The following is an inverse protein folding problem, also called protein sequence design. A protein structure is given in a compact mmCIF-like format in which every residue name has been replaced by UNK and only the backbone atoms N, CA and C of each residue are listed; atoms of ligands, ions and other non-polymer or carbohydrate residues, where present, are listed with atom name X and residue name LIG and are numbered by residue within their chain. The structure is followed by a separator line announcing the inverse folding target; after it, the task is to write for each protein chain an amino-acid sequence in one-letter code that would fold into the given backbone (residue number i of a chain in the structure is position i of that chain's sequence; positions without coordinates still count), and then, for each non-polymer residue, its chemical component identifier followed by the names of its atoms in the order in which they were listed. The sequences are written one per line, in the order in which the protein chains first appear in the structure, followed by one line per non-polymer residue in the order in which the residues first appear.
data_IF_829500626308
#
_entry.id   IF_829500626308
#
_cell.length_a   1.000
_cell.length_b   1.000
_cell.length_c   1.000
_cell.angle_alpha   90.00
_cell.angle_beta   90.00
_cell.angle_gamma   90.00
#
_symmetry.space_group_name_H-M   'P 1'
#
loop_
_entity.id
_entity.type
_entity.pdbx_description
1 polymer ?
#
# COMPACT_ATOMS: atom_id res chain seq x y z
N UNK A 1 -22.48 -17.59 -31.10
CA UNK A 1 -22.74 -16.94 -32.26
C UNK A 1 -21.59 -15.84 -32.32
N UNK A 2 -20.20 -16.03 -33.49
CA UNK A 2 -19.55 -15.21 -33.62
C UNK A 2 -19.93 -13.42 -34.42
N UNK A 3 -19.55 -12.99 -33.69
CA UNK A 3 -19.47 -11.57 -34.53
C UNK A 3 -17.99 -10.71 -35.03
N UNK A 4 -17.99 -10.56 -36.24
CA UNK A 4 -17.14 -10.54 -36.87
C UNK A 4 -16.79 -8.76 -36.77
N UNK A 5 -15.47 -8.24 -36.85
CA UNK A 5 -14.92 -7.29 -36.36
C UNK A 5 -15.32 -6.45 -38.27
N UNK A 6 -15.98 -5.44 -38.29
CA UNK A 6 -15.76 -4.52 -39.45
C UNK A 6 -14.80 -3.44 -39.34
N UNK A 7 -13.73 -3.28 -40.06
CA UNK A 7 -12.70 -2.39 -39.73
C UNK A 7 -13.57 -1.13 -40.82
N UNK A 8 -13.91 0.02 -40.55
CA UNK A 8 -13.60 1.12 -40.97
C UNK A 8 -12.59 2.34 -41.06
N UNK A 9 -11.82 2.64 -42.01
CA UNK A 9 -10.80 3.60 -41.65
C UNK A 9 -11.26 4.97 -41.86
N UNK A 10 -11.13 5.83 -40.91
CA UNK A 10 -11.45 7.21 -40.95
C UNK A 10 -10.11 7.69 -40.04
N UNK A 11 -9.45 8.59 -41.12
CA UNK A 11 -7.94 9.12 -40.82
C UNK A 11 -8.22 10.57 -40.34
N UNK A 12 -8.10 10.95 -39.10
CA UNK A 12 -8.36 12.32 -38.38
C UNK A 12 -6.82 12.63 -38.25
N UNK A 13 -6.96 14.03 -39.34
CA UNK A 13 -5.15 14.58 -39.15
C UNK A 13 -5.64 15.42 -37.25
N UNK A 14 -4.55 15.44 -36.47
CA UNK A 14 -3.92 16.08 -35.37
C UNK A 14 -3.93 17.40 -35.94
N UNK A 15 -4.42 18.37 -35.76
CA UNK A 15 -4.17 19.86 -35.67
C UNK A 15 -3.25 20.56 -34.60
N UNK A 16 -2.28 21.48 -34.58
CA UNK A 16 -1.04 21.24 -33.07
C UNK A 16 -1.66 22.30 -32.26
N UNK A 17 -2.19 22.03 -31.27
CA UNK A 17 -2.35 22.93 -30.04
C UNK A 17 -1.02 23.71 -29.38
N UNK A 18 -0.62 24.48 -30.23
CA UNK A 18 1.04 25.07 -28.98
C UNK A 18 0.20 25.37 -27.85
N UNK A 19 0.89 25.25 -26.68
CA UNK A 19 0.98 24.96 -25.65
C UNK A 19 2.16 25.63 -25.19
N UNK A 20 2.05 27.48 -24.81
CA UNK A 20 3.32 28.15 -24.68
C UNK A 20 4.53 27.72 -23.69
N UNK A 21 5.36 27.55 -23.40
CA UNK A 21 6.24 27.78 -22.54
C UNK A 21 6.53 28.67 -21.18
N UNK A 22 5.38 29.43 -21.26
CA UNK A 22 4.83 30.19 -20.27
C UNK A 22 4.46 29.27 -18.80
N UNK A 23 3.48 28.33 -18.61
CA UNK A 23 3.19 27.59 -17.97
C UNK A 23 3.75 27.17 -16.84
N UNK A 24 4.96 26.63 -17.47
CA UNK A 24 5.81 25.34 -16.83
C UNK A 24 6.45 26.73 -15.03
N UNK A 25 6.55 27.92 -15.29
CA UNK A 25 7.74 29.24 -14.51
C UNK A 25 6.55 29.13 -13.41
N UNK A 26 5.09 28.83 -13.13
CA UNK A 26 4.23 29.21 -12.16
C UNK A 26 4.49 28.39 -10.77
N UNK A 27 4.92 27.00 -10.61
CA UNK A 27 4.99 26.47 -9.42
C UNK A 27 6.57 26.31 -9.15
N UNK A 28 7.62 27.23 -9.52
CA UNK A 28 8.88 26.58 -9.00
C UNK A 28 9.77 27.80 -8.70
N UNK A 29 8.73 28.94 -8.17
CA UNK A 29 9.52 30.45 -7.33
C UNK A 29 8.72 30.81 -6.12
N UNK A 30 7.56 29.94 -5.65
CA UNK A 30 6.76 30.39 -4.19
C UNK A 30 7.69 29.50 -3.21
N UNK A 31 9.08 29.89 -2.97
CA UNK A 31 9.42 29.81 -1.74
C UNK A 31 10.87 30.73 -2.41
N UNK A 32 10.72 32.02 -1.50
CA UNK A 32 11.52 33.17 -0.97
C UNK A 32 10.78 34.43 -1.10
N UNK A 33 10.99 35.18 -0.18
CA UNK A 33 9.95 36.29 0.48
C UNK A 33 8.96 36.54 0.97
N UNK A 34 9.50 36.36 2.08
CA UNK A 34 7.75 37.55 3.08
C UNK A 34 8.89 37.35 4.22
N UNK A 35 9.81 38.63 3.73
CA UNK A 35 10.96 39.27 4.88
C UNK A 35 9.27 40.91 4.84
N UNK A 36 9.31 41.74 6.02
CA UNK A 36 9.22 43.19 6.40
C UNK A 36 7.96 43.47 5.79
N UNK A 37 7.11 43.49 7.05
CA UNK A 37 6.92 44.97 7.82
C UNK A 37 6.13 45.10 8.76
N UNK A 38 6.25 45.08 10.19
CA UNK A 38 5.16 46.03 10.78
C UNK A 38 5.94 46.51 12.00
N UNK A 39 5.88 47.71 12.38
CA UNK A 39 6.37 48.82 13.20
C UNK A 39 5.86 48.29 14.64
N UNK A 40 6.96 48.80 15.17
CA UNK A 40 7.22 49.19 16.94
C UNK A 40 6.10 49.68 17.28
N UNK A 41 5.51 49.19 18.52
CA UNK A 41 4.56 49.92 19.00
C UNK A 41 4.73 49.20 20.37
N UNK A 42 4.95 49.75 21.58
CA UNK A 42 5.52 49.02 23.02
C UNK A 42 4.16 49.26 23.72
N UNK A 43 3.49 47.83 23.90
CA UNK A 43 2.47 47.93 25.21
C UNK A 43 2.78 46.86 25.72
N UNK A 44 2.85 46.51 26.81
CA UNK A 44 3.12 45.41 27.66
C UNK A 44 1.53 45.19 28.02
N UNK A 45 0.97 43.97 27.37
CA UNK A 45 0.13 43.20 28.01
C UNK A 45 0.34 41.54 28.51
N UNK A 46 0.72 41.32 29.58
CA UNK A 46 0.57 40.13 29.82
C UNK A 46 -0.01 38.98 29.10
N UNK A 47 0.24 38.69 28.10
CA UNK A 47 -0.23 37.07 27.71
C UNK A 47 -0.13 36.04 28.74
N UNK A 48 -1.34 35.36 29.46
CA UNK A 48 -1.37 34.24 30.12
C UNK A 48 -0.84 32.80 28.63
N UNK A 49 0.14 32.42 28.87
CA UNK A 49 0.63 31.58 27.99
C UNK A 49 -0.16 30.09 28.22
N UNK A 50 -1.33 30.37 27.63
CA UNK A 50 -2.34 29.19 27.49
C UNK A 50 -1.36 27.97 26.94
N UNK A 51 -0.96 27.03 27.11
CA UNK A 51 0.03 26.31 26.89
C UNK A 51 -1.39 25.43 25.73
N UNK A 52 -1.56 25.28 24.91
CA UNK A 52 -1.94 24.70 24.00
C UNK A 52 -0.76 23.02 23.60
N UNK A 53 -0.89 22.30 24.45
CA UNK A 53 -0.30 20.70 23.52
C UNK A 53 -0.17 20.73 22.62
N UNK A 54 0.87 21.58 22.35
CA UNK A 54 1.58 21.30 20.57
C UNK A 54 1.43 19.51 20.87
N UNK A 55 0.20 18.84 19.55
CA UNK A 55 0.80 17.08 19.77
C UNK A 55 1.83 16.69 18.76
N UNK A 56 2.64 16.24 20.18
CA UNK A 56 3.46 15.41 19.42
C UNK A 56 3.12 14.30 18.65
N UNK A 57 3.61 14.49 17.18
CA UNK A 57 3.61 12.78 16.53
C UNK A 57 4.24 11.68 17.51
N UNK A 58 4.06 11.25 18.06
CA UNK A 58 4.75 9.80 18.62
C UNK A 58 5.44 8.90 17.30
N UNK A 59 7.01 9.22 16.96
CA UNK A 59 7.17 8.69 15.84
C UNK A 59 7.28 7.09 16.17
N UNK A 60 7.35 6.68 17.33
CA UNK A 60 7.88 5.49 17.98
C UNK A 60 6.38 4.76 18.65
N UNK A 61 5.69 3.81 18.26
CA UNK A 61 4.57 3.15 18.43
C UNK A 61 4.82 1.86 18.67
N UNK A 62 5.24 1.16 20.06
CA UNK A 62 5.38 0.34 20.35
C UNK A 62 4.67 -0.75 19.83
N UNK A 63 4.72 -1.49 18.82
CA UNK A 63 3.67 -2.76 18.38
C UNK A 63 3.85 -3.88 19.05
N UNK A 64 5.02 -3.92 20.23
CA UNK A 64 4.68 -5.51 20.78
C UNK A 64 4.34 -4.64 22.28
N UNK A 65 3.88 -3.91 22.73
CA UNK A 65 2.99 -3.60 23.84
C UNK A 65 1.52 -3.87 23.29
N UNK A 66 1.03 -4.11 21.90
CA UNK A 66 -0.06 -4.79 21.23
C UNK A 66 -0.42 -6.37 21.45
N UNK A 67 -0.83 -6.86 22.65
CA UNK A 67 -1.44 -8.74 22.41
C UNK A 67 -2.40 -8.89 21.17
N UNK A 68 -1.92 -9.74 20.37
CA UNK A 68 -2.63 -10.17 19.29
C UNK A 68 -3.72 -10.39 19.65
N UNK A 69 -5.16 -9.88 18.68
CA UNK A 69 -6.25 -10.43 19.32
C UNK A 69 -7.16 -11.05 18.21
N UNK A 70 -8.16 -11.73 18.18
CA UNK A 70 -8.74 -12.09 16.89
C UNK A 70 -10.13 -11.25 16.76
N UNK A 71 -10.08 -10.03 17.79
CA UNK A 71 -11.27 -8.76 17.77
C UNK A 71 -10.47 -7.71 17.44
N UNK A 72 -10.56 -6.66 16.55
CA UNK A 72 -9.88 -5.29 16.43
C UNK A 72 -10.09 -4.98 18.12
N UNK A 73 -8.84 -4.70 18.76
CA UNK A 73 -8.80 -4.04 19.81
C UNK A 73 -7.86 -2.92 19.85
N UNK A 74 -9.15 -1.61 18.61
CA UNK A 74 -8.26 -0.34 18.68
C UNK A 74 -7.76 0.57 19.77
N UNK A 75 -6.22 1.23 19.61
CA UNK A 75 -5.41 1.47 20.56
C UNK A 75 -5.32 3.06 19.97
N UNK A 76 -5.00 4.52 20.71
CA UNK A 76 -4.12 5.81 19.94
C UNK A 76 -3.03 5.15 19.95
N UNK A 77 -2.52 5.63 18.29
CA UNK A 77 -0.83 5.67 17.83
C UNK A 77 -0.59 6.30 17.06
N UNK A 78 0.82 6.68 17.31
CA UNK A 78 1.32 7.96 16.10
C UNK A 78 0.86 9.33 16.12
N UNK A 79 -0.26 9.35 16.18
CA UNK A 79 -0.98 10.67 16.11
C UNK A 79 -2.28 10.52 16.74
N UNK A 80 -3.08 11.70 17.28
CA UNK A 80 -4.10 11.87 17.52
C UNK A 80 -5.53 11.19 16.78
N UNK A 81 -4.91 11.40 15.56
CA UNK A 81 -6.52 11.09 14.14
C UNK A 81 -5.67 9.63 14.12
N UNK A 82 -5.15 8.74 14.08
CA UNK A 82 -4.82 7.17 14.08
C UNK A 82 -4.92 6.14 15.14
N UNK A 83 -5.08 5.40 14.84
CA UNK A 83 -5.73 3.99 15.70
C UNK A 83 -5.17 2.83 15.08
N UNK A 84 -4.60 2.11 15.78
CA UNK A 84 -3.70 0.74 15.70
C UNK A 84 -4.11 -0.29 16.33
N UNK A 85 -4.22 -1.49 15.80
CA UNK A 85 -4.94 -2.88 16.54
C UNK A 85 -3.59 -4.28 15.40
N UNK A 86 -3.57 -4.70 16.25
CA UNK A 86 -2.67 -6.23 16.21
C UNK A 86 -3.80 -7.28 16.58
N UNK A 87 -3.79 -8.13 15.00
CA UNK A 87 -5.29 -8.89 14.61
C UNK A 87 -4.60 -10.16 14.26
N UNK A 88 -5.26 -10.97 14.94
CA UNK A 88 -4.42 -12.51 15.09
C UNK A 88 -5.40 -13.51 14.10
N UNK A 89 -4.67 -13.74 12.78
CA UNK A 89 -4.98 -14.22 11.91
C UNK A 89 -4.43 -16.45 11.90
N UNK A 90 -5.02 -17.18 10.98
CA UNK A 90 -4.33 -18.67 11.48
C UNK A 90 -3.18 -18.08 10.07
N UNK A 91 -1.64 -18.50 10.39
CA UNK A 91 -0.88 -18.52 10.03
C UNK A 91 -1.49 -19.58 8.75
N UNK A 92 -1.40 -20.25 8.89
CA UNK A 92 -2.34 -21.94 7.87
C UNK A 92 -3.65 -21.63 7.86
N UNK A 93 -4.65 -21.29 6.70
CA UNK A 93 -6.20 -21.68 6.80
C UNK A 93 -6.62 -22.64 6.76
N UNK A 94 -5.90 -23.76 5.69
CA UNK A 94 -6.07 -25.49 5.53
C UNK A 94 -6.15 -26.18 7.12
N UNK A 95 -5.35 -25.77 8.49
CA UNK A 95 -4.83 -25.93 9.57
C UNK A 95 -4.43 -24.92 10.31
N UNK A 96 -5.48 -24.32 10.99
CA UNK A 96 -5.62 -23.73 11.88
C UNK A 96 -4.50 -23.86 13.03
N UNK A 97 -4.63 -24.63 13.21
CA UNK A 97 -3.68 -25.50 14.89
C UNK A 97 -2.17 -24.98 14.54
N UNK A 98 -1.82 -24.97 13.21
CA UNK A 98 -0.26 -24.37 12.65
C UNK A 98 0.32 -23.44 13.27
N UNK A 99 -0.40 -22.76 13.49
CA UNK A 99 -0.02 -21.00 14.48
C UNK A 99 -0.68 -20.18 13.59
N UNK A 100 -0.30 -19.03 13.87
CA UNK A 100 -1.22 -17.68 14.25
C UNK A 100 -0.01 -16.45 13.54
N UNK A 101 -0.51 -15.69 12.39
CA UNK A 101 0.20 -14.40 12.24
C UNK A 101 -0.67 -13.41 12.89
N UNK A 102 -0.03 -12.26 13.29
CA UNK A 102 -0.30 -11.19 14.00
C UNK A 102 0.14 -9.88 12.90
N UNK A 103 -1.57 -9.52 12.61
CA UNK A 103 -1.46 -8.22 11.09
C UNK A 103 -1.08 -6.85 11.93
N UNK A 104 -0.49 -6.35 11.64
CA UNK A 104 -0.40 -4.75 11.90
C UNK A 104 -1.39 -3.94 11.42
N UNK A 105 -2.50 -3.54 11.81
CA UNK A 105 -3.29 -2.88 11.32
C UNK A 105 -3.53 -0.89 11.70
N UNK A 106 -3.56 -0.02 10.70
CA UNK A 106 -3.60 1.24 11.52
C UNK A 106 -5.31 1.86 10.68
N UNK A 107 -5.99 2.49 11.43
CA UNK A 107 -7.17 3.20 10.52
C UNK A 107 -6.86 4.42 11.03
N UNK A 108 -7.80 5.48 10.39
CA UNK A 108 -8.39 6.75 10.53
C UNK A 108 -9.72 6.56 10.53
N UNK A 109 -10.65 6.57 11.96
CA UNK A 109 -11.97 6.80 11.71
C UNK A 109 -12.23 7.75 11.44
N UNK A 110 -13.33 7.66 10.57
CA UNK A 110 -14.72 8.44 10.22
C UNK A 110 -14.93 9.48 11.58
N UNK A 111 -14.69 10.76 10.82
CA UNK A 111 -15.43 12.20 12.19
C UNK A 111 -16.62 11.51 12.61
N UNK A 112 -17.32 10.66 11.73
CA UNK A 112 -18.60 10.50 12.01
C UNK A 112 -18.89 9.27 13.05
N UNK A 113 -17.61 9.21 13.54
CA UNK A 113 -17.45 7.74 14.58
C UNK A 113 -18.44 6.12 13.79
N UNK A 114 -18.15 5.23 15.08
CA UNK A 114 -18.57 4.00 14.89
C UNK A 114 -19.81 3.85 15.32
N UNK A 115 -20.36 5.04 16.05
CA UNK A 115 -22.06 5.03 16.72
C UNK A 115 -23.15 4.91 16.02
N UNK A 116 -23.13 4.88 14.61
CA UNK A 116 -24.36 4.61 13.59
C UNK A 116 -24.94 6.12 13.44
N UNK A 117 -23.78 7.26 13.67
CA UNK A 117 -24.60 8.34 12.93
C UNK A 117 -24.52 7.92 11.53
N UNK A 118 -26.25 9.40 11.49
CA UNK A 118 -26.43 9.25 10.22
C UNK A 118 -25.47 9.76 8.77
N UNK A 119 -24.94 8.96 8.10
CA UNK A 119 -24.07 8.88 6.98
C UNK A 119 -22.85 8.17 7.40
N UNK A 120 -22.78 7.41 8.26
CA UNK A 120 -21.48 6.55 8.62
C UNK A 120 -21.75 5.24 7.27
N UNK A 121 -20.52 5.18 6.61
CA UNK A 121 -20.60 3.73 5.19
C UNK A 121 -19.57 2.76 5.73
N UNK A 122 -18.95 2.93 6.74
CA UNK A 122 -18.22 1.39 7.28
C UNK A 122 -16.57 1.65 6.76
N UNK A 123 -16.12 0.88 6.76
CA UNK A 123 -13.92 0.87 6.39
C UNK A 123 -14.02 0.50 4.87
N UNK A 124 -13.10 1.43 4.94
CA UNK A 124 -12.84 0.95 2.83
C UNK A 124 -11.39 0.50 3.51
N UNK A 125 -11.10 -0.36 3.05
CA UNK A 125 -9.95 -0.81 2.91
C UNK A 125 -8.76 -1.01 2.40
N UNK A 126 -8.05 -0.37 2.62
CA UNK A 126 -6.56 -0.01 1.36
C UNK A 126 -5.26 -0.87 1.45
N UNK A 127 -4.93 -0.65 0.20
CA UNK A 127 -3.35 -1.40 0.09
C UNK A 127 -2.69 -0.96 -1.22
N UNK A 128 -1.39 -0.34 -0.56
CA UNK A 128 -0.35 0.57 -1.77
C UNK A 128 0.36 -0.19 -2.62
N UNK A 129 0.08 -1.68 -2.60
CA UNK A 129 0.89 -2.63 -3.28
C UNK A 129 2.51 -3.13 -3.30
N UNK A 130 3.32 -3.30 -4.12
CA UNK A 130 4.43 -3.28 -4.17
C UNK A 130 4.52 -4.74 -4.91
N UNK A 131 4.53 -5.80 -4.27
CA UNK A 131 4.28 -6.48 -2.99
C UNK A 131 5.17 -6.05 -1.58
N UNK A 132 4.86 -5.96 -0.50
CA UNK A 132 6.25 -5.75 0.52
C UNK A 132 5.94 -4.47 1.18
N UNK A 133 5.20 -3.29 0.46
CA UNK A 133 5.17 -1.67 1.03
C UNK A 133 4.05 -2.14 1.86
N UNK A 134 4.77 -1.22 3.19
CA UNK A 134 3.71 -1.19 4.47
C UNK A 134 3.07 -0.42 4.38
N UNK A 135 1.28 -1.31 4.53
CA UNK A 135 0.26 -0.21 4.44
C UNK A 135 -0.24 0.81 5.42
N UNK A 136 0.44 -0.05 6.77
CA UNK A 136 0.90 1.16 8.03
C UNK A 136 1.54 2.69 7.83
N UNK A 137 2.58 2.48 7.14
CA UNK A 137 3.32 3.64 6.90
C UNK A 137 2.86 4.17 5.91
N UNK A 138 2.32 4.11 4.66
CA UNK A 138 1.25 4.26 4.05
C UNK A 138 0.76 5.40 4.56
N UNK A 139 -0.28 4.87 5.12
CA UNK A 139 -1.57 5.47 5.96
C UNK A 139 -1.40 6.45 6.59
N UNK A 140 -0.43 6.35 7.76
CA UNK A 140 1.31 7.90 8.37
C UNK A 140 1.40 8.96 7.41
N UNK A 141 1.95 8.09 6.44
CA UNK A 141 2.38 9.37 5.15
C UNK A 141 1.09 9.85 4.43
N UNK A 142 0.03 9.28 4.02
CA UNK A 142 -0.49 9.79 3.17
C UNK A 142 -1.98 9.28 3.41
N UNK A 143 -2.42 9.03 4.74
CA UNK A 143 -3.97 8.41 4.76
C UNK A 143 -4.95 9.47 4.96
N UNK A 144 -4.91 10.81 5.54
CA UNK A 144 -5.72 12.05 5.10
C UNK A 144 -5.94 12.83 3.51
N UNK A 145 -5.08 11.90 2.51
CA UNK A 145 -5.20 12.46 1.46
C UNK A 145 -6.30 11.17 0.95
N UNK A 146 -5.89 9.97 1.25
CA UNK A 146 -6.14 8.71 0.73
C UNK A 146 -8.23 8.94 1.34
N UNK A 147 -8.05 9.17 2.61
CA UNK A 147 -9.33 9.26 2.74
C UNK A 147 -9.63 10.79 2.68
N UNK A 148 -9.63 11.84 1.76
CA UNK A 148 -10.16 12.51 1.14
C UNK A 148 -10.70 12.37 -0.26
N UNK A 149 -10.51 11.15 -0.85
CA UNK A 149 -10.81 10.87 -2.23
C UNK A 149 -12.02 10.12 -1.88
N UNK A 150 -12.43 9.69 -0.89
CA UNK A 150 -13.46 8.42 -0.61
C UNK A 150 -14.44 9.43 0.76
N UNK A 151 -14.16 10.19 0.93
CA UNK A 151 -14.92 11.61 2.75
C UNK A 151 -14.48 10.77 3.25
N UNK A 152 -15.62 12.09 4.31
CA UNK A 152 -15.20 11.34 5.60
C UNK A 152 -16.94 10.55 6.39
N UNK A 153 -17.73 10.09 5.55
CA UNK A 153 -18.49 9.03 5.85
C UNK A 153 -17.46 7.89 6.26
N UNK A 154 -15.85 7.86 5.72
CA UNK A 154 -15.54 5.82 5.48
C UNK A 154 -14.58 5.98 6.93
N UNK A 155 -14.57 5.07 7.16
CA UNK A 155 -13.23 4.64 7.76
C UNK A 155 -11.82 4.60 6.83
N UNK A 156 -11.11 4.95 7.15
CA UNK A 156 -10.17 4.38 6.25
C UNK A 156 -9.31 3.80 6.87
N UNK A 157 -8.93 2.23 6.55
CA UNK A 157 -8.47 0.85 7.39
C UNK A 157 -7.20 0.41 6.46
N UNK A 158 -6.10 0.28 6.80
CA UNK A 158 -4.85 0.30 6.22
C UNK A 158 -4.37 -0.99 6.79
N UNK A 159 -3.45 -2.01 6.10
CA UNK A 159 -3.07 -2.90 7.26
C UNK A 159 -1.35 -3.21 6.71
N UNK A 160 -0.54 -3.75 6.82
CA UNK A 160 0.67 -4.95 6.86
C UNK A 160 0.63 -5.94 6.56
N UNK A 161 0.46 -6.74 5.21
CA UNK A 161 -0.08 -8.22 5.08
C UNK A 161 1.14 -8.83 5.74
N UNK A 162 0.82 -10.01 5.94
CA UNK A 162 1.73 -11.32 6.38
C UNK A 162 3.23 -10.80 6.11
N UNK A 163 4.00 -11.04 6.95
CA UNK A 163 5.78 -11.21 6.37
C UNK A 163 6.06 -9.72 5.85
N UNK A 164 4.95 -8.79 5.78
CA UNK A 164 5.42 -7.07 5.92
C UNK A 164 5.53 -6.09 7.05
N UNK A 165 6.15 -5.02 7.01
CA UNK A 165 6.27 -4.09 8.00
C UNK A 165 6.34 -4.47 9.52
N UNK A 166 5.21 -3.85 10.14
CA UNK A 166 5.24 -4.65 11.58
C UNK A 166 4.69 -6.08 11.90
N UNK A 167 3.88 -6.69 10.57
CA UNK A 167 3.13 -7.62 11.00
C UNK A 167 4.03 -9.00 11.52
N UNK A 168 3.61 -10.06 11.72
CA UNK A 168 4.23 -11.05 12.60
C UNK A 168 3.93 -12.20 11.85
N UNK A 169 4.83 -13.63 11.95
CA UNK A 169 6.23 -13.11 11.76
C UNK A 169 6.53 -12.35 10.84
N UNK A 170 7.65 -11.81 10.96
CA UNK A 170 8.41 -10.98 9.73
C UNK A 170 9.46 -11.70 8.77
N UNK A 171 9.44 -11.15 8.11
CA UNK A 171 10.12 -11.98 6.79
C UNK A 171 11.27 -11.35 6.56
N UNK A 172 12.26 -11.40 6.71
CA UNK A 172 13.68 -10.92 6.81
C UNK A 172 14.74 -11.91 5.73
N UNK A 173 14.99 -11.73 4.20
CA UNK A 173 16.29 -12.80 4.17
C UNK A 173 17.55 -12.12 4.42
N UNK A 174 17.44 -10.58 5.10
CA UNK A 174 18.71 -10.33 5.10
C UNK A 174 19.19 -10.11 6.35
N UNK A 175 20.61 -10.15 6.87
CA UNK A 175 21.39 -9.58 8.27
C UNK A 175 21.18 -8.90 8.77
N UNK A 176 21.19 -7.57 7.46
CA UNK A 176 21.28 -6.23 8.45
C UNK A 176 20.54 -5.21 7.36
N UNK A 177 19.75 -3.88 7.32
CA UNK A 177 19.68 -3.33 6.77
C UNK A 177 20.64 -2.91 5.37
N UNK A 178 21.53 -2.77 6.14
CA UNK A 178 22.97 -2.46 4.92
C UNK A 178 22.41 -3.81 3.59
N UNK A 179 23.18 -4.95 4.17
CA UNK A 179 23.03 -6.08 3.04
C UNK A 179 21.82 -5.92 2.11
N UNK A 180 20.36 -5.18 2.82
CA UNK A 180 19.79 -5.74 2.12
C UNK A 180 19.59 -4.44 1.03
N UNK A 181 20.19 -2.91 1.52
CA UNK A 181 19.85 -2.11 0.60
C UNK A 181 20.99 -2.24 -0.34
N UNK A 182 22.28 -3.07 -0.35
CA UNK A 182 23.38 -3.33 -1.23
C UNK A 182 22.56 -4.01 -2.11
N UNK A 183 22.08 -5.42 -1.93
CA UNK A 183 21.29 -6.00 -2.49
C UNK A 183 20.58 -5.53 -3.39
N UNK A 184 19.58 -4.38 -2.69
CA UNK A 184 18.70 -3.81 -3.78
C UNK A 184 19.31 -2.49 -4.68
N UNK A 185 20.35 -1.93 -4.43
CA UNK A 185 21.18 -0.89 -5.27
C UNK A 185 22.16 -1.80 -6.60
N UNK A 186 22.57 -2.92 -6.22
CA UNK A 186 22.82 -3.78 -6.89
C UNK A 186 21.75 -4.20 -8.27
N UNK A 187 20.77 -4.13 -8.04
CA UNK A 187 19.68 -4.92 -8.86
C UNK A 187 19.25 -3.62 -9.76
N UNK A 188 18.99 -2.47 -9.10
CA UNK A 188 18.83 -1.58 -9.92
C UNK A 188 19.54 -0.81 -11.28
N UNK A 189 20.53 -1.33 -11.29
CA UNK A 189 21.93 -1.02 -12.70
C UNK A 189 22.59 -2.36 -13.24
N UNK A 190 21.15 -3.62 -13.64
CA UNK A 190 21.42 -4.65 -14.37
C UNK A 190 21.86 -3.70 -15.86
N UNK A 191 23.26 -4.14 -16.26
CA UNK A 191 23.31 -3.50 -17.74
C UNK A 191 22.83 -4.10 -18.73
N UNK A 192 21.70 -3.95 -19.20
CA UNK A 192 20.96 -4.73 -19.87
C UNK A 192 21.15 -4.69 -21.73
N UNK A 193 22.64 -3.84 -21.73
CA UNK A 193 22.98 -3.68 -22.85
C UNK A 193 23.26 -4.68 -23.58
N UNK A 194 23.09 -5.29 -24.64
CA UNK A 194 23.02 -6.38 -25.47
C UNK A 194 24.11 -7.20 -25.86
N UNK A 195 25.83 -6.53 -25.61
CA UNK A 195 26.95 -6.61 -25.20
C UNK A 195 27.16 -7.16 -24.05
N UNK A 196 26.81 -7.04 -22.73
CA UNK A 196 26.65 -7.74 -21.56
C UNK A 196 26.11 -8.84 -21.20
N UNK A 197 26.95 -10.04 -22.17
CA UNK A 197 26.65 -11.13 -21.69
C UNK A 197 26.70 -11.81 -20.09
N UNK A 198 27.28 -11.28 -19.18
CA UNK A 198 27.02 -11.57 -17.66
C UNK A 198 26.19 -11.30 -16.73
N UNK A 199 25.39 -9.56 -17.12
CA UNK A 199 24.55 -9.39 -16.23
C UNK A 199 23.50 -10.00 -15.67
N UNK A 200 22.97 -11.12 -16.95
CA UNK A 200 21.40 -11.85 -17.05
C UNK A 200 21.86 -12.98 -15.99
N UNK A 201 22.98 -13.41 -16.93
CA UNK A 201 23.23 -14.94 -15.55
C UNK A 201 24.16 -14.34 -14.20
N UNK A 202 24.35 -13.50 -14.07
CA UNK A 202 24.90 -12.87 -12.55
C UNK A 202 23.74 -12.78 -11.82
N UNK A 203 22.90 -11.94 -12.43
CA UNK A 203 21.55 -11.73 -12.26
C UNK A 203 20.62 -12.79 -11.48
N UNK A 204 20.22 -13.87 -12.42
CA UNK A 204 19.89 -15.33 -12.30
C UNK A 204 20.69 -15.99 -11.18
N UNK A 205 21.54 -15.57 -10.90
CA UNK A 205 22.04 -16.76 -9.81
C UNK A 205 22.40 -16.02 -8.54
N UNK A 206 22.10 -14.69 -8.37
CA UNK A 206 21.84 -13.96 -7.76
C UNK A 206 20.15 -13.93 -6.95
N UNK A 207 19.68 -14.07 -7.89
CA UNK A 207 18.02 -14.67 -7.34
C UNK A 207 18.04 -15.99 -6.97
N UNK A 208 18.72 -16.52 -7.27
CA UNK A 208 18.60 -18.23 -7.16
C UNK A 208 19.13 -18.14 -5.37
N UNK A 209 19.90 -17.57 -5.20
CA UNK A 209 20.58 -17.80 -4.08
C UNK A 209 19.94 -17.01 -2.91
N UNK A 210 18.88 -15.55 -3.23
CA UNK A 210 18.37 -15.07 -2.44
C UNK A 210 17.17 -16.19 -1.89
N UNK A 211 16.58 -16.63 -3.10
CA UNK A 211 15.67 -17.69 -3.03
C UNK A 211 15.94 -19.04 -2.02
N UNK A 212 17.08 -19.51 -2.49
CA UNK A 212 17.49 -20.26 -1.34
C UNK A 212 17.60 -20.03 0.46
N UNK A 213 18.70 -18.59 0.03
CA UNK A 213 18.59 -18.04 1.82
C UNK A 213 17.01 -17.75 2.58
N UNK A 214 16.45 -17.56 1.44
CA UNK A 214 14.66 -16.82 1.81
C UNK A 214 14.38 -18.11 2.64
N UNK A 215 14.39 -19.49 2.20
CA UNK A 215 14.25 -20.84 2.56
C UNK A 215 14.46 -21.32 3.70
N UNK A 216 15.85 -21.33 4.15
CA UNK A 216 16.37 -21.72 5.09
C UNK A 216 16.51 -20.91 5.99
N UNK A 217 16.10 -19.47 6.02
CA UNK A 217 16.35 -18.79 6.70
C UNK A 217 14.98 -18.53 7.37
N UNK A 218 13.80 -18.60 6.90
CA UNK A 218 12.54 -18.54 7.57
C UNK A 218 11.92 -20.00 7.46
N UNK A 219 12.04 -20.58 7.09
CA UNK A 219 11.51 -21.99 7.19
C UNK A 219 10.68 -22.23 6.44
N UNK A 220 9.43 -22.86 6.65
CA UNK A 220 8.08 -23.19 6.24
C UNK A 220 7.45 -21.80 6.85
N UNK A 221 7.28 -21.30 7.43
CA UNK A 221 6.88 -19.85 7.42
C UNK A 221 6.63 -19.04 6.11
N UNK A 222 7.46 -18.87 5.52
CA UNK A 222 7.37 -18.18 4.04
C UNK A 222 6.46 -18.93 3.07
N UNK A 223 6.09 -19.95 3.16
CA UNK A 223 4.93 -20.53 2.27
C UNK A 223 3.86 -20.18 2.26
N UNK A 224 3.69 -19.53 4.14
CA UNK A 224 1.85 -18.56 3.95
C UNK A 224 1.72 -17.31 3.47
N UNK A 225 2.91 -16.78 3.17
CA UNK A 225 3.09 -15.79 3.34
C UNK A 225 2.47 -15.11 1.42
N UNK A 226 1.03 -16.13 1.43
CA UNK A 226 0.86 -15.87 -0.46
C UNK A 226 -0.42 -15.21 -0.61
N UNK A 227 -0.68 -14.56 -1.55
CA UNK A 227 -2.00 -13.58 -1.90
C UNK A 227 -3.06 -14.08 -1.35
N UNK A 228 -3.24 -15.43 -1.61
CA UNK A 228 -4.69 -16.05 -1.18
C UNK A 228 -5.13 -15.58 -0.09
N UNK A 229 -3.84 -16.01 0.92
CA UNK A 229 -4.01 -16.45 2.71
C UNK A 229 -3.91 -14.47 2.65
N UNK A 230 -3.29 -13.69 1.96
CA UNK A 230 -3.83 -12.32 2.44
C UNK A 230 -5.16 -11.89 2.14
N UNK A 231 -6.07 -12.39 1.42
CA UNK A 231 -7.36 -12.27 0.57
C UNK A 231 -8.45 -12.96 2.00
N UNK A 232 -7.66 -13.88 2.13
CA UNK A 232 -8.92 -14.11 3.35
C UNK A 232 -8.34 -13.32 4.96
N UNK A 233 -7.31 -12.72 4.94
CA UNK A 233 -6.59 -11.97 6.04
C UNK A 233 -7.63 -10.79 5.66
N UNK A 234 -7.75 -10.36 4.64
CA UNK A 234 -8.82 -9.21 4.09
C UNK A 234 -10.41 -9.26 4.70
N UNK A 235 -10.89 -10.91 4.76
CA UNK A 235 -12.39 -11.04 5.02
C UNK A 235 -12.03 -10.74 6.51
N UNK A 236 -11.50 -11.53 7.05
CA UNK A 236 -11.64 -11.76 8.64
C UNK A 236 -11.27 -10.13 8.83
N UNK A 237 -10.73 -9.68 8.46
CA UNK A 237 -10.37 -7.77 8.75
C UNK A 237 -11.56 -7.66 8.88
N UNK A 238 -12.36 -7.56 7.71
CA UNK A 238 -14.00 -6.55 7.48
C UNK A 238 -14.54 -7.44 8.12
N UNK A 239 -14.98 -9.03 8.62
CA UNK A 239 -15.48 -8.99 10.07
C UNK A 239 -14.93 -9.11 10.88
N UNK A 240 -14.20 -8.45 11.67
CA UNK A 240 -14.06 -8.25 12.45
C UNK A 240 -14.36 -6.65 12.90
N UNK A 241 -14.19 -6.13 11.90
CA UNK A 241 -15.22 -4.51 11.94
C UNK A 241 -16.53 -4.53 11.96
N UNK A 242 -17.10 -5.71 12.10
CA UNK A 242 -18.45 -5.97 12.00
C UNK A 242 -18.96 -5.97 10.92
N UNK A 243 -18.44 -6.13 9.53
CA UNK A 243 -19.50 -6.00 8.21
C UNK A 243 -19.43 -7.15 7.33
N UNK A 244 -20.40 -7.16 6.24
CA UNK A 244 -20.16 -8.95 6.12
C UNK A 244 -19.40 -8.73 4.51
N UNK A 245 -19.27 -7.38 4.06
CA UNK A 245 -18.87 -7.85 2.58
C UNK A 245 -17.76 -6.11 2.40
N UNK A 246 -16.37 -6.48 2.06
CA UNK A 246 -15.56 -5.95 1.77
C UNK A 246 -15.69 -4.21 0.63
N UNK A 247 -15.43 -3.56 1.09
CA UNK A 247 -15.31 -2.09 0.41
C UNK A 247 -13.82 -1.74 0.42
N UNK A 248 -13.10 -1.90 -0.28
CA UNK A 248 -11.58 -1.70 -1.35
C UNK A 248 -11.13 -0.89 -2.13
N UNK A 249 -9.83 -0.54 -2.10
CA UNK A 249 -8.97 0.14 -3.16
C UNK A 249 -7.35 -0.10 -2.98
N UNK A 250 -7.02 -1.04 -3.79
CA UNK A 250 -5.75 -1.61 -4.22
C UNK A 250 -5.55 -0.58 -5.13
N UNK A 251 -3.49 -0.43 -4.93
CA UNK A 251 -3.02 0.31 -5.96
C UNK A 251 -2.17 -0.92 -6.41
N UNK A 252 -1.92 -0.78 -7.72
CA UNK A 252 -0.78 -2.08 -8.02
C UNK A 252 -0.79 -3.23 -7.55
N UNK A 253 0.18 -3.82 -7.15
CA UNK A 253 -0.11 -5.69 -6.08
C UNK A 253 -1.26 -5.71 -5.46
N UNK A 254 -2.03 -4.35 -4.98
CA UNK A 254 -3.15 -4.34 -4.29
C UNK A 254 -4.46 -4.75 -5.43
N UNK A 255 -4.09 -4.15 -6.60
CA UNK A 255 -5.39 -4.68 -7.78
C UNK A 255 -5.31 -6.23 -7.61
N UNK A 256 -4.35 -7.16 -7.92
CA UNK A 256 -3.71 -8.19 -8.07
C UNK A 256 -4.59 -8.88 -6.34
N UNK A 257 -4.19 -8.13 -5.53
CA UNK A 257 -5.04 -8.75 -4.13
C UNK A 257 -6.19 -8.70 -4.00
N UNK A 258 -6.74 -7.42 -4.62
CA UNK A 258 -8.36 -7.05 -4.91
C UNK A 258 -9.21 -7.91 -6.02
N UNK A 259 -8.44 -8.62 -6.86
CA UNK A 259 -9.19 -9.59 -8.01
C UNK A 259 -8.82 -10.97 -7.38
N UNK A 260 -8.02 -11.61 -6.76
CA UNK A 260 -7.79 -12.41 -5.32
C UNK A 260 -8.80 -12.79 -4.59
N UNK A 261 -9.10 -11.46 -4.12
CA UNK A 261 -10.06 -11.69 -2.85
C UNK A 261 -11.49 -12.02 -3.76
N UNK A 262 -12.01 -11.16 -5.23
CA UNK A 262 -12.74 -11.32 -5.39
C UNK A 262 -13.44 -12.76 -5.85
N UNK A 263 -12.19 -13.45 -6.61
CA UNK A 263 -12.05 -14.55 -7.43
C UNK A 263 -12.56 -16.09 -5.71
N UNK A 264 -11.58 -15.35 -5.01
CA UNK A 264 -12.27 -16.60 -3.59
C UNK A 264 -13.53 -16.17 -3.04
N UNK A 265 -14.18 -14.71 -2.85
CA UNK A 265 -15.36 -14.67 -2.02
C UNK A 265 -16.00 -13.18 -3.08
N UNK A 266 -16.85 -13.85 -4.19
CA UNK A 266 -17.53 -13.17 -5.20
C UNK A 266 -18.54 -12.43 -4.03
N UNK A 267 -18.85 -12.98 -3.15
CA UNK A 267 -20.91 -12.80 -2.78
C UNK A 267 -19.87 -11.70 -1.86
N UNK A 268 -18.69 -11.74 -1.16
CA UNK A 268 -18.26 -10.83 0.00
C UNK A 268 -17.67 -9.21 -0.63
N UNK A 269 -18.15 -8.70 -2.08
CA UNK A 269 -17.77 -7.79 -2.65
C UNK A 269 -18.92 -6.77 -2.22
N UNK A 270 -18.63 -5.65 -1.62
CA UNK A 270 -19.49 -4.39 -1.52
C UNK A 270 -19.06 -3.46 -2.41
N UNK A 271 -17.82 -3.32 -2.90
CA UNK A 271 -17.15 -1.64 -3.68
C UNK A 271 -16.14 -2.73 -3.74
N UNK A 272 -15.20 -1.93 -5.05
CA UNK A 272 -14.12 -2.67 -5.21
C UNK A 272 -13.24 -1.95 -6.58
N UNK A 273 -12.21 -1.11 -5.96
CA UNK A 273 -11.85 -0.04 -6.73
C UNK A 273 -10.22 -0.62 -6.90
N UNK A 274 -9.42 -1.17 -8.27
CA UNK A 274 -8.63 -1.42 -8.18
C UNK A 274 -7.59 -0.74 -9.49
N UNK A 275 -6.80 0.09 -8.59
CA UNK A 275 -5.63 1.41 -9.63
C UNK A 275 -4.13 0.73 -10.14
N UNK A 276 -3.63 0.76 -11.16
CA UNK A 276 -2.65 0.82 -11.62
C UNK A 276 -2.72 -0.90 -11.59
N UNK A 277 -3.26 -1.29 -12.98
CA UNK A 277 -4.17 -2.66 -12.71
C UNK A 277 -2.93 -3.93 -13.13
N UNK A 278 -2.32 -5.06 -12.79
CA UNK A 278 -1.81 -5.70 -13.26
C UNK A 278 -2.65 -6.71 -13.61
N UNK A 279 -1.77 -7.35 -14.68
CA UNK A 279 -2.58 -8.61 -15.49
C UNK A 279 -1.66 -10.22 -15.02
N UNK A 280 -3.39 -10.56 -14.70
CA UNK A 280 -3.60 -11.53 -13.47
C UNK A 280 -2.59 -13.02 -13.70
N UNK A 281 -3.12 -13.14 -15.01
CA UNK A 281 -2.44 -14.48 -16.22
C UNK A 281 -0.91 -14.47 -16.09
N UNK A 282 -0.57 -12.97 -16.39
CA UNK A 282 1.16 -12.68 -16.41
C UNK A 282 1.63 -12.72 -15.19
N UNK A 283 0.73 -12.51 -14.31
CA UNK A 283 1.18 -12.29 -12.66
C UNK A 283 1.54 -13.32 -12.31
N UNK A 284 0.66 -14.33 -12.27
CA UNK A 284 1.06 -15.91 -11.86
C UNK A 284 1.75 -16.83 -12.66
N UNK A 285 1.44 -16.81 -14.12
CA UNK A 285 2.15 -18.21 -15.04
C UNK A 285 3.70 -17.50 -15.39
N UNK A 286 4.32 -15.95 -15.04
CA UNK A 286 5.28 -15.65 -15.12
C UNK A 286 6.02 -15.81 -16.67
N UNK A 287 4.98 -15.42 -17.37
CA UNK A 287 4.37 -15.14 -18.98
C UNK A 287 4.67 -13.53 -18.78
N UNK A 288 4.54 -12.75 -18.00
CA UNK A 288 5.30 -11.22 -17.77
C UNK A 288 7.07 -11.09 -18.54
N UNK A 289 7.27 -11.64 -18.98
CA UNK A 289 8.54 -11.60 -20.06
C UNK A 289 8.47 -10.18 -20.70
N UNK A 290 9.01 -9.22 -19.74
CA UNK A 290 8.55 -7.93 -20.55
C UNK A 290 9.20 -7.61 -21.43
N UNK A 291 10.63 -9.05 -21.76
CA UNK A 291 11.34 -8.81 -22.79
C UNK A 291 10.90 -9.85 -24.00
N UNK A 292 9.92 -10.17 -24.08
CA UNK A 292 9.05 -11.04 -25.13
C UNK A 292 7.67 -10.50 -25.55
N UNK A 293 7.23 -9.72 -24.88
CA UNK A 293 6.58 -8.59 -25.44
C UNK A 293 7.03 -7.43 -26.28
N UNK A 294 6.58 -7.91 -27.62
CA UNK A 294 6.74 -6.91 -29.00
C UNK A 294 5.34 -6.11 -29.31
N UNK A 295 4.54 -6.08 -28.57
CA UNK A 295 3.49 -5.28 -28.29
C UNK A 295 3.41 -4.14 -27.14
N UNK A 296 4.78 -3.34 -26.99
CA UNK A 296 5.11 -1.88 -26.48
C UNK A 296 4.75 -1.59 -27.80
N UNK A 297 3.75 -1.09 -28.62
CA UNK A 297 3.53 -0.39 -29.41
C UNK A 297 3.10 1.13 -28.42
N UNK A 298 4.13 1.29 -28.41
CA UNK A 298 4.38 3.17 -28.63
C UNK A 298 4.86 3.72 -29.86
N UNK A 299 3.78 3.50 -30.74
CA UNK A 299 3.69 4.16 -31.92
C UNK A 299 3.58 5.85 -31.18
N UNK A 300 4.83 6.59 -31.83
CA UNK A 300 5.30 7.97 -31.26
C UNK A 300 5.23 9.09 -30.26
#
# INVERSE_FOLDING_TARGET
MVLKKSRSNETISPSPLSIGAHEIRFLCTMSYLSFLRATLSAGILALSLVHLPSASAQTDFDWNSLTPSTSLNWVSCYTQFTQCARFSVPLDYSNPSAGSAALALIRLPSPLGLSGAPGYRGPVLFNPGGPGISGVETALALGGNIQGVFGDEFDLVSFDPRGVGHSTPAISVFTSDFDRATFNFGATFLNTEATSRQSLPERWAQVQVLGSLARDRQGDVIAHMTTDNVARDMLRIVEAHGRDKLQYWGISYGSVLGSAFAALFPDKVERLVIDGLLDLEGYYNTDDNYLDDQSIGATM
#
